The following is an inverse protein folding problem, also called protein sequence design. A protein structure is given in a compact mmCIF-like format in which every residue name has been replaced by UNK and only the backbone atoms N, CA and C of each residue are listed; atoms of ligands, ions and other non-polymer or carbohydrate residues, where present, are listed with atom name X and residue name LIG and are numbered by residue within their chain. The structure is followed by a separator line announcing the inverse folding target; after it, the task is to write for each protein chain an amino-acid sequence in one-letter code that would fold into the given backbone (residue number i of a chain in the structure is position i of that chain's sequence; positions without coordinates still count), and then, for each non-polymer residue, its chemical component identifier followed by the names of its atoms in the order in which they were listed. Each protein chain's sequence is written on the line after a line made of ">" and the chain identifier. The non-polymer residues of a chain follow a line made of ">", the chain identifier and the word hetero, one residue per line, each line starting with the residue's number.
data_IF_307389249176
#
_entry.id   IF_307389249176
#
_cell.length_a   1.000
_cell.length_b   1.000
_cell.length_c   1.000
_cell.angle_alpha   90.00
_cell.angle_beta   90.00
_cell.angle_gamma   90.00
#
_symmetry.space_group_name_H-M   'P 1'
#
loop_
_entity.id
_entity.type
_entity.pdbx_description
1 polymer ?
#
# COMPACT_ATOMS: atom_id res chain seq x y z
N UNK A 1 4.77 -25.50 -16.85
CA UNK A 1 3.85 -25.54 -16.16
C UNK A 1 4.28 -25.57 -14.61
N UNK A 2 5.56 -24.56 -14.28
CA UNK A 2 6.08 -24.09 -13.28
C UNK A 2 4.63 -22.96 -12.10
N UNK A 3 4.57 -22.02 -13.29
CA UNK A 3 3.51 -21.31 -12.37
C UNK A 3 2.19 -21.72 -11.96
N UNK A 4 1.72 -22.59 -12.37
CA UNK A 4 0.27 -22.95 -12.25
C UNK A 4 0.29 -23.52 -10.48
N UNK A 5 1.72 -24.28 -10.44
CA UNK A 5 2.27 -24.79 -9.16
C UNK A 5 2.37 -24.28 -8.38
N UNK A 6 3.61 -23.10 -8.35
CA UNK A 6 3.29 -22.27 -7.30
C UNK A 6 2.00 -21.35 -6.98
N UNK A 7 1.56 -20.81 -7.61
CA UNK A 7 0.49 -20.65 -7.46
C UNK A 7 -0.26 -21.29 -6.29
N UNK A 8 -0.94 -22.72 -6.68
CA UNK A 8 -1.88 -23.70 -6.09
C UNK A 8 -0.82 -23.57 -4.42
N UNK A 9 0.29 -24.03 -4.55
CA UNK A 9 1.02 -24.53 -3.26
C UNK A 9 0.63 -23.18 -2.39
N UNK A 10 1.02 -21.64 -2.94
CA UNK A 10 0.75 -20.90 -2.10
C UNK A 10 -0.47 -20.54 -1.65
N UNK A 11 -1.63 -20.63 -2.59
CA UNK A 11 -2.88 -20.24 -2.55
C UNK A 11 -3.70 -21.28 -1.51
N UNK A 12 -3.02 -22.45 -1.96
CA UNK A 12 -3.58 -23.50 -0.46
C UNK A 12 -2.78 -23.72 0.86
N UNK A 13 -1.55 -23.63 0.99
CA UNK A 13 -1.14 -23.88 1.99
C UNK A 13 -0.71 -22.70 2.71
N UNK A 14 0.01 -21.68 2.13
CA UNK A 14 0.09 -20.32 2.86
C UNK A 14 -0.69 -19.16 2.92
N UNK A 15 -2.26 -19.30 2.34
CA UNK A 15 -3.46 -18.34 2.34
C UNK A 15 -4.62 -19.60 2.94
N UNK A 16 -3.93 -20.56 3.34
CA UNK A 16 -5.40 -20.89 4.47
C UNK A 16 -5.88 -19.97 4.96
N UNK A 17 -7.25 -19.97 5.15
CA UNK A 17 -8.12 -19.26 6.08
C UNK A 17 -7.73 -19.27 7.22
N UNK A 18 -7.79 -20.36 8.31
CA UNK A 18 -6.85 -20.57 9.28
C UNK A 18 -5.65 -19.68 9.72
N UNK A 19 -4.74 -19.80 8.85
CA UNK A 19 -3.58 -19.25 8.64
C UNK A 19 -3.31 -17.82 8.61
N UNK A 20 -4.29 -17.26 7.84
CA UNK A 20 -4.38 -15.82 7.62
C UNK A 20 -4.53 -15.16 8.78
N UNK A 21 -5.44 -15.11 9.95
CA UNK A 21 -5.27 -14.23 11.10
C UNK A 21 -4.06 -14.27 11.68
N UNK A 22 -4.05 -15.56 12.22
CA UNK A 22 -2.42 -15.23 13.22
C UNK A 22 -1.12 -15.15 11.91
N UNK A 23 -1.03 -14.77 10.96
CA UNK A 23 -0.09 -14.92 9.60
C UNK A 23 0.23 -13.08 9.72
N UNK A 24 -1.35 -12.17 9.87
CA UNK A 24 -1.37 -10.93 10.03
C UNK A 24 -1.29 -10.31 10.84
N UNK A 25 -1.41 -11.05 12.39
CA UNK A 25 -1.55 -10.54 13.50
C UNK A 25 0.49 -10.64 13.87
N UNK A 26 1.10 -11.64 13.69
CA UNK A 26 2.33 -11.52 13.92
C UNK A 26 3.20 -10.40 12.48
N UNK A 27 2.80 -10.60 11.25
CA UNK A 27 3.11 -9.36 10.53
C UNK A 27 3.02 -8.16 11.11
N UNK A 28 2.06 -7.65 11.55
CA UNK A 28 1.24 -6.42 12.64
C UNK A 28 2.36 -6.07 13.48
N UNK A 29 2.24 -7.30 14.65
CA UNK A 29 3.26 -6.79 15.81
C UNK A 29 4.83 -7.14 14.71
N UNK A 30 5.36 -7.14 13.96
CA UNK A 30 6.57 -7.48 13.40
C UNK A 30 6.94 -5.65 13.18
N UNK A 31 5.84 -5.27 12.08
CA UNK A 31 5.57 -4.02 11.21
C UNK A 31 5.78 -3.12 12.00
N UNK A 32 5.01 -3.18 12.95
CA UNK A 32 4.21 -2.30 14.05
C UNK A 32 4.30 -2.85 15.21
N UNK A 33 4.94 -2.79 16.02
CA UNK A 33 5.41 -3.19 17.08
C UNK A 33 4.65 -2.30 18.23
N UNK A 34 3.55 -2.81 19.03
CA UNK A 34 2.92 -1.98 20.27
C UNK A 34 1.74 -1.03 19.17
N UNK A 35 1.65 -0.89 17.69
CA UNK A 35 0.94 0.21 17.63
C UNK A 35 0.74 1.61 17.81
N UNK A 36 2.03 1.74 18.44
CA UNK A 36 2.75 3.18 18.48
C UNK A 36 2.23 4.29 17.02
N UNK A 37 1.95 5.30 17.43
CA UNK A 37 1.36 6.19 16.19
C UNK A 37 2.80 6.23 16.02
N UNK A 38 3.34 6.51 14.80
CA UNK A 38 4.86 6.78 13.74
C UNK A 38 4.84 8.11 13.84
N UNK A 39 6.16 8.41 13.70
CA UNK A 39 6.38 9.57 13.89
C UNK A 39 5.79 10.55 12.79
N UNK A 40 5.37 11.43 12.83
CA UNK A 40 4.83 12.39 12.17
C UNK A 40 5.26 12.95 11.01
N UNK A 41 4.36 12.01 9.45
CA UNK A 41 5.05 12.27 8.04
C UNK A 41 5.82 13.25 8.29
N UNK A 42 7.29 12.98 7.54
CA UNK A 42 8.03 14.00 7.41
C UNK A 42 7.42 15.30 6.50
N UNK A 43 7.65 16.44 5.83
CA UNK A 43 7.18 17.24 4.99
C UNK A 43 7.20 16.79 3.56
N UNK A 44 6.20 16.47 2.64
CA UNK A 44 6.41 16.45 1.33
C UNK A 44 7.34 16.77 0.64
N UNK A 45 8.34 15.75 0.10
CA UNK A 45 9.37 16.24 -0.55
C UNK A 45 9.40 17.19 -2.01
N UNK A 46 10.57 17.82 -2.18
CA UNK A 46 10.45 19.09 -3.23
C UNK A 46 10.33 18.24 -4.72
N UNK A 47 9.72 18.82 -5.18
CA UNK A 47 9.91 17.97 -6.60
C UNK A 47 11.12 17.42 -7.40
N UNK A 48 12.61 18.70 -6.85
CA UNK A 48 13.80 18.33 -6.89
C UNK A 48 14.08 16.66 -6.28
N UNK A 49 13.47 16.38 -4.87
CA UNK A 49 14.28 15.60 -3.82
C UNK A 49 13.28 14.15 -4.44
N UNK A 50 12.11 14.82 -4.76
CA UNK A 50 11.09 13.44 -5.17
C UNK A 50 12.00 13.03 -6.17
N UNK A 51 12.09 13.67 -7.73
CA UNK A 51 13.05 13.06 -8.52
C UNK A 51 14.54 12.28 -8.33
N UNK A 52 15.41 12.82 -7.31
CA UNK A 52 16.52 12.07 -6.74
C UNK A 52 16.11 10.95 -5.97
N UNK A 53 15.03 10.80 -5.09
CA UNK A 53 14.49 9.72 -4.67
C UNK A 53 14.29 8.68 -5.85
N UNK A 54 13.55 9.08 -6.64
CA UNK A 54 13.06 7.90 -7.63
C UNK A 54 13.99 7.73 -7.98
N UNK A 55 15.10 8.04 -9.10
CA UNK A 55 16.22 7.93 -9.56
C UNK A 55 17.13 7.20 -8.61
N UNK A 56 17.41 7.11 -7.66
CA UNK A 56 17.96 6.44 -6.51
C UNK A 56 17.44 5.14 -6.61
N UNK A 57 15.89 4.93 -6.31
CA UNK A 57 14.96 3.88 -6.61
C UNK A 57 15.14 2.95 -7.52
N UNK A 58 15.38 3.85 -8.73
CA UNK A 58 14.75 2.95 -10.27
C UNK A 58 16.35 2.05 -10.04
N UNK A 59 17.89 2.57 -9.98
CA UNK A 59 18.77 2.19 -9.56
C UNK A 59 19.07 1.67 -8.94
N UNK A 60 18.65 1.67 -7.29
CA UNK A 60 18.80 0.36 -6.59
C UNK A 60 17.39 -1.00 -6.93
N UNK A 61 16.58 -0.84 -7.58
CA UNK A 61 15.49 -2.24 -8.16
C UNK A 61 16.22 -2.66 -9.51
N UNK A 62 16.87 -1.45 -10.52
CA UNK A 62 17.78 -2.34 -11.65
C UNK A 62 19.36 -3.34 -10.98
N UNK A 63 19.95 -2.74 -9.37
CA UNK A 63 20.74 -3.84 -9.44
C UNK A 63 20.37 -4.95 -8.69
N UNK A 64 18.71 -5.50 -8.44
CA UNK A 64 17.87 -6.30 -8.36
C UNK A 64 17.97 -7.75 -9.41
N UNK A 65 17.65 -6.77 -10.86
CA UNK A 65 17.15 -7.06 -11.82
C UNK A 65 18.28 -7.86 -12.82
N UNK A 66 18.44 -9.04 -13.18
CA UNK A 66 19.12 -9.75 -14.12
C UNK A 66 19.33 -8.50 -15.19
N UNK A 67 19.70 -8.31 -15.97
CA UNK A 67 20.10 -7.65 -17.43
C UNK A 67 18.77 -8.05 -18.59
N UNK A 68 18.84 -9.29 -18.50
CA UNK A 68 17.93 -9.95 -19.83
C UNK A 68 16.51 -9.83 -19.30
N UNK A 69 16.47 -10.14 -17.85
CA UNK A 69 14.86 -10.01 -16.94
C UNK A 69 14.89 -8.14 -17.86
N UNK A 70 15.36 -7.41 -17.03
CA UNK A 70 14.98 -5.79 -16.93
C UNK A 70 14.76 -5.70 -18.76
N UNK A 71 15.42 -5.92 -19.90
CA UNK A 71 15.33 -5.72 -21.28
C UNK A 71 13.70 -6.48 -21.46
N UNK A 72 13.55 -7.48 -20.89
CA UNK A 72 12.40 -7.97 -21.51
C UNK A 72 11.21 -7.48 -21.13
N UNK A 73 11.26 -7.38 -20.09
CA UNK A 73 10.35 -6.62 -19.00
C UNK A 73 9.29 -5.42 -19.39
N UNK A 74 11.06 -4.36 -19.62
CA UNK A 74 10.12 -3.10 -19.68
C UNK A 74 10.46 -2.82 -21.57
N UNK A 75 10.57 -3.97 -22.36
CA UNK A 75 10.45 -3.79 -23.40
C UNK A 75 11.55 -2.97 -24.59
N UNK A 76 12.55 -2.56 -23.79
CA UNK A 76 13.93 -1.79 -24.57
C UNK A 76 14.59 -2.42 -25.68
N UNK A 77 13.98 -2.94 -26.58
CA UNK A 77 14.38 -3.33 -27.75
C UNK A 77 15.22 -2.47 -29.08
N UNK A 78 14.77 -1.22 -28.56
CA UNK A 78 16.03 -0.27 -29.60
C UNK A 78 16.93 0.54 -29.06
N UNK A 79 17.76 -0.41 -28.38
CA UNK A 79 18.83 0.64 -27.97
C UNK A 79 19.96 -0.11 -28.91
N UNK A 80 20.96 1.21 -29.50
CA UNK A 80 21.96 1.10 -30.07
C UNK A 80 23.40 0.78 -29.11
N UNK A 81 23.22 0.86 -28.05
CA UNK A 81 24.32 0.60 -27.47
C UNK A 81 23.71 -0.50 -25.86
N UNK A 82 24.70 -0.35 -25.35
CA UNK A 82 24.71 -0.90 -24.06
C UNK A 82 24.20 -0.15 -22.48
N UNK A 83 25.21 1.36 -23.11
CA UNK A 83 24.93 2.20 -22.44
C UNK A 83 23.44 2.92 -22.15
N UNK A 84 22.80 2.94 -23.72
CA UNK A 84 21.34 3.32 -23.90
C UNK A 84 20.90 2.38 -23.65
N UNK A 85 20.73 1.28 -23.36
CA UNK A 85 19.83 0.27 -23.05
C UNK A 85 19.70 0.57 -21.64
N UNK A 86 20.52 0.72 -20.86
CA UNK A 86 20.92 0.54 -19.53
C UNK A 86 20.08 1.98 -18.98
N UNK A 87 19.78 3.15 -19.64
CA UNK A 87 19.67 4.37 -19.80
C UNK A 87 18.18 4.63 -20.53
N UNK A 88 18.17 3.67 -20.81
CA UNK A 88 16.13 3.36 -21.12
C UNK A 88 15.59 2.62 -20.20
N UNK A 89 16.10 1.78 -20.04
CA UNK A 89 15.40 0.76 -18.97
C UNK A 89 15.35 1.41 -17.38
N UNK A 90 16.21 2.50 -16.91
CA UNK A 90 16.20 3.17 -16.04
C UNK A 90 15.01 4.00 -16.34
N UNK A 91 14.89 4.83 -17.20
CA UNK A 91 13.88 5.50 -17.48
C UNK A 91 12.52 5.29 -17.07
N UNK A 92 12.51 3.72 -17.98
CA UNK A 92 11.02 3.05 -17.66
C UNK A 92 10.98 2.53 -16.79
N UNK A 93 11.84 2.07 -15.34
CA UNK A 93 11.38 2.41 -14.22
C UNK A 93 11.20 3.74 -13.38
N UNK A 94 11.62 4.89 -13.60
CA UNK A 94 11.55 6.03 -12.83
C UNK A 94 10.65 6.31 -13.54
N UNK A 95 10.03 6.53 -14.67
CA UNK A 95 8.35 7.25 -15.19
C UNK A 95 7.39 6.14 -15.11
N UNK A 96 7.71 4.84 -15.32
CA UNK A 96 6.37 4.21 -15.72
C UNK A 96 6.02 3.42 -14.10
N UNK A 97 7.16 2.99 -14.19
CA UNK A 97 6.98 2.28 -12.50
C UNK A 97 7.12 2.87 -11.37
N UNK A 98 7.74 3.95 -10.98
CA UNK A 98 7.81 4.96 -10.10
C UNK A 98 7.04 6.18 -10.28
N UNK A 99 6.48 6.09 -11.32
CA UNK A 99 6.22 7.81 -11.64
C UNK A 99 4.48 7.39 -11.59
N UNK A 100 4.18 6.62 -11.58
CA UNK A 100 2.10 6.25 -11.63
C UNK A 100 1.97 6.91 -10.05
N UNK A 101 2.89 6.77 -8.81
CA UNK A 101 2.83 7.35 -7.38
C UNK A 101 2.53 8.86 -7.70
N UNK A 102 2.93 9.48 -8.63
CA UNK A 102 2.61 10.73 -8.46
C UNK A 102 0.76 10.91 -8.79
N UNK A 103 0.17 10.61 -9.28
CA UNK A 103 -0.72 10.73 -9.63
C UNK A 103 -2.08 10.58 -8.45
N UNK A 104 -2.58 11.73 -7.96
CA UNK A 104 -3.06 11.60 -6.95
C UNK A 104 -4.87 10.92 -6.99
N UNK A 105 -5.22 11.28 -8.70
CA UNK A 105 -6.41 10.42 -8.81
C UNK A 105 -6.42 9.09 -8.77
N UNK A 106 -5.34 8.63 -9.44
CA UNK A 106 -5.53 7.15 -9.73
C UNK A 106 -4.49 6.25 -8.17
N UNK A 107 -3.79 7.18 -6.92
CA UNK A 107 -3.54 6.47 -6.03
C UNK A 107 -4.97 6.73 -5.21
N UNK A 108 -5.84 7.60 -5.40
CA UNK A 108 -7.42 7.25 -4.89
C UNK A 108 -8.04 5.93 -5.42
N UNK A 109 -7.66 5.52 -6.80
CA UNK A 109 -8.66 4.30 -7.33
C UNK A 109 -7.52 2.90 -7.10
N UNK A 110 -6.80 3.09 -6.75
CA UNK A 110 -5.28 2.22 -5.92
C UNK A 110 -6.11 1.69 -4.72
N UNK A 111 -6.28 2.78 -3.82
CA UNK A 111 -6.68 2.41 -2.07
C UNK A 111 -8.18 2.04 -2.17
N UNK A 112 -9.16 2.48 -3.02
CA UNK A 112 -10.85 1.92 -3.49
C UNK A 112 -10.48 0.10 -4.20
N UNK A 113 -9.32 0.29 -4.69
CA UNK A 113 -9.06 -1.53 -5.18
C UNK A 113 -8.41 -2.06 -4.26
N UNK A 114 -7.93 -1.87 -3.74
CA UNK A 114 -6.89 -2.57 -2.27
C UNK A 114 -8.29 -2.82 -1.28
N UNK A 115 -8.92 -2.11 -0.89
CA UNK A 115 -9.91 -2.06 -0.01
C UNK A 115 -10.94 -2.97 -0.64
N UNK A 116 -11.61 -2.89 -1.70
CA UNK A 116 -12.03 -3.92 -2.08
C UNK A 116 -11.86 -5.19 -2.55
N UNK A 117 -10.46 -5.61 -2.77
CA UNK A 117 -9.53 -6.89 -3.38
C UNK A 117 -9.23 -7.40 -1.96
N UNK A 118 -8.26 -6.27 -0.85
CA UNK A 118 -8.41 -7.30 0.51
C UNK A 118 -9.50 -7.32 1.21
N UNK A 119 -10.08 -5.95 2.03
CA UNK A 119 -11.05 -6.20 2.67
C UNK A 119 -12.17 -6.65 2.30
N UNK A 120 -13.09 -6.59 1.33
CA UNK A 120 -13.94 -7.40 0.82
C UNK A 120 -13.63 -9.03 0.70
N UNK A 121 -12.78 -9.50 0.64
CA UNK A 121 -12.06 -10.76 0.61
C UNK A 121 -12.07 -11.27 1.78
N UNK A 122 -11.34 -10.54 2.67
CA UNK A 122 -10.94 -11.05 4.58
C UNK A 122 -12.51 -10.65 4.92
N UNK A 123 -13.07 -10.02 4.82
CA UNK A 123 -14.34 -9.66 5.68
C UNK A 123 -15.83 -9.37 4.27
N UNK A 124 -16.24 -10.22 3.65
CA UNK A 124 -17.13 -9.84 2.86
C UNK A 124 -18.78 -9.25 3.03
N UNK A 125 -18.44 -9.62 4.46
CA UNK A 125 -19.49 -8.62 5.33
C UNK A 125 -19.88 -7.45 5.00
N UNK A 126 -18.59 -6.43 5.37
CA UNK A 126 -18.42 -5.37 5.08
C UNK A 126 -18.67 -4.61 3.39
N UNK A 127 -19.63 -5.50 2.54
CA UNK A 127 -19.98 -5.12 1.47
C UNK A 127 -20.80 -4.00 1.72
N UNK A 128 -21.87 -4.48 2.43
CA UNK A 128 -23.37 -4.09 2.82
C UNK A 128 -23.58 -3.19 4.23
N UNK A 129 -22.78 -3.49 4.90
CA UNK A 129 -22.92 -3.30 6.49
C UNK A 129 -21.33 -2.08 6.77
N UNK A 130 -21.54 -1.18 7.68
CA UNK A 130 -20.11 -0.39 8.14
C UNK A 130 -19.22 -1.33 9.07
N UNK A 131 -18.17 -0.98 9.19
CA UNK A 131 -17.96 -2.35 10.57
C UNK A 131 -18.41 -1.68 11.92
N UNK A 132 -18.69 -0.64 12.31
CA UNK A 132 -19.94 -0.10 13.23
C UNK A 132 -21.12 -0.74 13.50
N UNK A 133 -21.89 -1.01 12.42
CA UNK A 133 -22.82 -1.96 12.35
C UNK A 133 -22.58 -3.49 12.76
N UNK A 134 -21.78 -4.11 11.64
CA UNK A 134 -21.31 -5.52 12.45
C UNK A 134 -20.74 -5.74 13.28
N UNK A 135 -20.09 -4.15 14.54
CA UNK A 135 -19.69 -4.74 15.47
C UNK A 135 -21.18 -4.69 16.77
N UNK A 136 -22.47 -4.10 16.56
CA UNK A 136 -23.14 -4.13 17.25
C UNK A 136 -24.06 -5.17 17.25
N UNK A 137 -23.90 -5.82 15.73
CA UNK A 137 -24.56 -6.71 15.55
C UNK A 137 -24.11 -8.38 16.44
N UNK A 138 -22.85 -7.69 16.82
CA UNK A 138 -21.75 -9.16 17.77
C UNK A 138 -21.70 -8.54 19.28
N UNK A 139 -22.06 -7.46 19.83
CA UNK A 139 -22.31 -7.12 20.67
C UNK A 139 -21.44 -6.04 20.84
N UNK A 140 -20.81 -5.47 20.76
CA UNK A 140 -19.68 -4.20 20.71
C UNK A 140 -20.57 -3.25 19.66
N UNK A 141 -20.92 -2.46 21.54
CA UNK A 141 -21.58 -1.14 20.55
C UNK A 141 -20.14 -0.37 21.01
N UNK A 142 -20.07 0.71 19.87
CA UNK A 142 -18.88 1.58 20.14
C UNK A 142 -19.34 2.91 20.55
N UNK A 143 -20.62 3.29 20.35
CA UNK A 143 -21.14 4.23 20.98
C UNK A 143 -21.64 4.56 22.31
N UNK A 144 -21.45 3.40 23.20
CA UNK A 144 -21.35 3.44 24.57
C UNK A 144 -20.62 4.33 24.79
N UNK A 145 -19.41 4.80 24.38
CA UNK A 145 -17.96 5.11 25.28
C UNK A 145 -18.21 6.21 24.97
N UNK A 146 -18.82 6.79 24.02
CA UNK A 146 -19.13 8.64 23.83
C UNK A 146 -19.88 9.28 25.00
N UNK A 147 -20.83 8.54 25.47
CA UNK A 147 -21.46 9.13 26.63
C UNK A 147 -20.66 9.86 28.00
N UNK A 148 -19.50 9.01 27.98
CA UNK A 148 -18.78 9.92 28.99
C UNK A 148 -18.10 11.19 28.90
N UNK A 149 -18.07 11.72 27.85
CA UNK A 149 -17.16 12.98 27.65
C UNK A 149 -18.06 14.44 27.10
N UNK A 150 -18.34 14.85 27.92
CA UNK A 150 -18.97 15.87 28.20
C UNK A 150 -18.18 17.15 27.39
N UNK A 151 -18.89 17.17 26.09
CA UNK A 151 -18.48 18.76 25.19
C UNK A 151 -18.04 19.68 26.54
N UNK A 152 -17.20 20.44 26.26
CA UNK A 152 -16.54 21.30 26.77
C UNK A 152 -16.66 22.47 25.74
N UNK A 153 -17.62 23.33 25.93
CA UNK A 153 -18.60 24.10 25.25
C UNK A 153 -17.21 25.22 25.27
N UNK A 154 -16.71 25.58 23.89
CA UNK A 154 -15.96 26.76 23.67
C UNK A 154 -16.49 28.38 23.77
N UNK A 155 -16.64 29.16 24.75
CA UNK A 155 -16.69 30.25 24.69
C UNK A 155 -16.41 31.52 23.27
N UNK A 156 -17.62 31.48 22.58
CA UNK A 156 -17.50 32.53 21.91
C UNK A 156 -16.87 33.97 21.94
N UNK A 157 -15.76 33.82 21.41
CA UNK A 157 -14.65 35.41 21.31
C UNK A 157 -16.02 36.28 20.78
N UNK A 158 -16.63 37.24 21.42
CA UNK A 158 -17.19 37.94 20.76
C UNK A 158 -16.66 39.48 21.93
N UNK A 159 -15.49 40.08 21.59
CA UNK A 159 -15.14 41.09 22.46
C UNK A 159 -14.70 42.06 21.75
N UNK A 160 -14.59 43.52 21.33
CA UNK A 160 -14.21 44.81 20.59
C UNK A 160 -12.27 45.20 21.22
#
# INVERSE_FOLDING_TARGET
>A
MSFLFLYHTISTRLFSPALIPPLLLQIRVLIFPNNTLGPPPPPPPSVEEARKIRSKAASDILSLVPRTVGKTFFAVNDAENAEDEEMKIRIEVEERLLGWTDDVEMNKYLVYAILEHVLLKLVPEMKDKTPSALLAERGVDLLASEEGEKVEEWPDGNGA
#
